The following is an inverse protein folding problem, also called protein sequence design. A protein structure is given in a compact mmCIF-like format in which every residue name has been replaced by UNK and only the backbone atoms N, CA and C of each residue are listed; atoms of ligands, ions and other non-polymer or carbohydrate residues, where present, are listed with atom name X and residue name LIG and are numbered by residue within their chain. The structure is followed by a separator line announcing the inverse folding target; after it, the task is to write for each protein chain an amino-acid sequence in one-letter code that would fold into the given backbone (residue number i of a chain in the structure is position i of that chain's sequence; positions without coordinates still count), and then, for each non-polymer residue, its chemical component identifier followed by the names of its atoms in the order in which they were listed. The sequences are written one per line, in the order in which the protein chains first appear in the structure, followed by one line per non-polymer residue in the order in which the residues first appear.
data_IF_860531429940
#
_entry.id   IF_860531429940
#
_cell.length_a   1.000
_cell.length_b   1.000
_cell.length_c   1.000
_cell.angle_alpha   90.00
_cell.angle_beta   90.00
_cell.angle_gamma   90.00
#
_symmetry.space_group_name_H-M   'P 1'
#
loop_
_entity.id
_entity.type
_entity.pdbx_description
1 polymer ?
#
# COMPACT_ATOMS: atom_id res chain seq x y z
N UNK A 1 -4.27 -10.85 10.13
CA UNK A 1 -4.90 -10.06 9.41
C UNK A 1 -3.85 -8.69 9.75
N UNK A 2 -3.65 -8.16 10.46
CA UNK A 2 -2.88 -7.04 11.27
C UNK A 2 -1.36 -7.13 10.58
N UNK A 3 -0.89 -8.06 10.56
CA UNK A 3 0.90 -8.53 10.11
C UNK A 3 0.84 -8.01 8.38
N UNK A 4 0.26 -8.89 7.99
CA UNK A 4 0.20 -8.33 6.39
C UNK A 4 -0.05 -6.89 6.15
N UNK A 5 -1.15 -6.32 6.72
CA UNK A 5 -1.29 -4.96 6.62
C UNK A 5 0.44 -4.15 6.91
N UNK A 6 0.72 -4.37 8.04
CA UNK A 6 2.00 -3.79 7.92
C UNK A 6 3.18 -4.03 7.36
N UNK A 7 3.18 -5.64 6.95
CA UNK A 7 4.25 -5.63 5.75
C UNK A 7 4.09 -4.58 4.67
N UNK A 8 2.77 -4.36 4.22
CA UNK A 8 2.71 -4.12 2.48
C UNK A 8 2.83 -2.69 3.25
N UNK A 9 2.18 -1.83 3.76
CA UNK A 9 2.88 -0.40 4.45
C UNK A 9 4.67 -0.35 4.07
N UNK A 10 5.22 -1.40 5.02
CA UNK A 10 6.41 -1.06 5.22
C UNK A 10 7.06 -0.97 4.03
N UNK A 11 6.56 -2.26 3.18
CA UNK A 11 7.58 -2.06 1.42
C UNK A 11 7.29 -0.53 0.86
N UNK A 12 5.63 -0.45 1.02
CA UNK A 12 5.64 0.69 0.47
C UNK A 12 6.19 2.06 0.94
N UNK A 13 6.65 2.00 2.23
CA UNK A 13 7.25 3.21 3.01
C UNK A 13 9.01 3.15 2.30
N UNK A 14 9.61 1.48 1.84
CA UNK A 14 10.98 1.45 1.15
C UNK A 14 10.91 2.01 -0.04
N UNK A 15 9.73 2.10 -0.56
CA UNK A 15 9.60 2.13 -2.43
C UNK A 15 9.95 3.68 -2.92
N UNK A 16 10.34 4.06 -4.13
CA UNK A 16 10.69 5.21 -4.18
C UNK A 16 8.98 5.55 -4.66
N UNK A 17 8.50 4.90 -5.43
CA UNK A 17 7.55 4.83 -5.85
C UNK A 17 5.86 4.89 -5.06
N UNK A 18 6.60 4.18 -3.46
CA UNK A 18 5.31 4.03 -3.10
C UNK A 18 5.35 4.78 -1.56
N UNK A 19 6.56 5.72 -1.29
CA UNK A 19 6.69 6.61 -0.01
C UNK A 19 5.89 7.55 -0.35
N UNK A 20 5.38 8.09 -1.54
CA UNK A 20 4.51 9.56 -2.01
C UNK A 20 3.44 8.98 -2.25
N UNK A 21 2.84 7.80 -2.14
CA UNK A 21 1.70 7.21 -2.90
C UNK A 21 0.27 7.61 -1.76
N UNK A 22 -1.17 7.81 -2.54
CA UNK A 22 -1.60 7.98 -1.70
C UNK A 22 -2.78 6.38 -0.94
N UNK A 23 -2.24 5.79 -1.62
CA UNK A 23 -2.38 4.39 -1.16
C UNK A 23 -2.04 4.08 0.26
N UNK A 24 -0.49 4.33 0.40
CA UNK A 24 0.04 4.20 1.54
C UNK A 24 0.03 4.89 2.25
N UNK A 25 -0.83 6.44 2.26
CA UNK A 25 -1.59 7.68 3.21
C UNK A 25 -3.23 6.86 4.14
N UNK A 26 -3.71 6.45 3.09
CA UNK A 26 -5.03 5.76 3.52
C UNK A 26 -4.71 4.54 4.59
N UNK A 27 -3.80 3.54 3.87
CA UNK A 27 -3.64 2.50 5.02
C UNK A 27 -3.01 2.66 6.28
N UNK A 28 -2.18 3.44 6.19
CA UNK A 28 -1.61 4.66 7.80
C UNK A 28 -2.65 5.06 8.45
N UNK A 29 -4.09 5.72 7.93
CA UNK A 29 -4.56 6.02 8.88
C UNK A 29 -6.08 5.24 9.43
N UNK A 30 -5.99 3.88 8.72
CA UNK A 30 -6.71 2.27 9.32
C UNK A 30 -7.54 2.27 8.51
N UNK A 31 -7.60 3.18 7.09
CA UNK A 31 -8.35 2.71 6.15
C UNK A 31 -8.68 1.70 5.69
N UNK A 32 -9.95 0.78 5.18
CA UNK A 32 -10.50 -0.13 4.86
C UNK A 32 -10.21 0.35 2.84
N UNK A 33 -8.92 -0.01 2.24
CA UNK A 33 -9.37 0.42 0.92
C UNK A 33 -10.33 -0.13 0.54
N UNK A 34 -10.95 0.39 -0.92
CA UNK A 34 -12.22 -0.04 -1.15
C UNK A 34 -11.45 -1.58 -2.53
N UNK A 35 -12.50 -1.56 -3.35
CA UNK A 35 -11.96 -2.70 -4.38
C UNK A 35 -10.98 -2.39 -5.49
N UNK A 36 -11.19 -0.72 -5.55
CA UNK A 36 -10.39 0.05 -6.82
C UNK A 36 -8.80 0.08 -6.31
N UNK A 37 -9.45 0.69 -4.84
CA UNK A 37 -7.82 0.88 -4.12
C UNK A 37 -6.61 -0.27 -4.15
N UNK A 38 -7.80 -1.38 -4.12
CA UNK A 38 -6.98 -3.01 -3.96
C UNK A 38 -6.35 -3.27 -5.45
N UNK A 39 -7.06 -3.04 -6.27
CA UNK A 39 -6.69 -3.12 -7.55
C UNK A 39 -5.13 -2.57 -8.07
N UNK A 40 -5.34 -0.85 -7.45
CA UNK A 40 -4.26 0.25 -7.56
C UNK A 40 -3.21 -0.17 -6.26
N UNK A 41 -3.22 -0.67 -5.39
CA UNK A 41 -2.51 -1.75 -4.69
C UNK A 41 -1.56 -2.36 -5.52
N UNK A 42 -2.42 -3.39 -5.82
CA UNK A 42 -1.87 -4.34 -6.48
C UNK A 42 -0.96 -4.39 -7.81
N UNK A 43 -1.10 -3.08 -8.77
CA UNK A 43 -0.53 -2.55 -9.65
C UNK A 43 0.66 -1.58 -8.89
N UNK A 44 0.57 -1.41 -8.19
CA UNK A 44 1.67 -0.31 -7.18
C UNK A 44 2.86 -1.39 -7.14
N UNK A 45 2.63 -2.86 -6.28
CA UNK A 45 3.36 -4.00 -5.79
C UNK A 45 3.98 -4.46 -6.86
N UNK A 46 3.33 -4.39 -7.82
CA UNK A 46 4.00 -5.35 -9.07
C UNK A 46 4.95 -4.21 -9.76
N UNK A 47 4.96 -2.93 -9.85
CA UNK A 47 6.13 -1.83 -10.23
C UNK A 47 7.28 -1.87 -9.11
N UNK A 48 7.14 -2.75 -7.72
CA UNK A 48 8.16 -2.58 -7.09
C UNK A 48 8.82 -4.16 -6.87
N UNK A 49 8.26 -4.97 -6.84
CA UNK A 49 8.62 -6.17 -7.22
C UNK A 49 9.22 -6.86 -8.41
#
# INVERSE_FOLDING_TARGET
MEFYKRLVIKILERSSVGSENRILKKLKSGYDLTQREMSELEELLENIL
#
